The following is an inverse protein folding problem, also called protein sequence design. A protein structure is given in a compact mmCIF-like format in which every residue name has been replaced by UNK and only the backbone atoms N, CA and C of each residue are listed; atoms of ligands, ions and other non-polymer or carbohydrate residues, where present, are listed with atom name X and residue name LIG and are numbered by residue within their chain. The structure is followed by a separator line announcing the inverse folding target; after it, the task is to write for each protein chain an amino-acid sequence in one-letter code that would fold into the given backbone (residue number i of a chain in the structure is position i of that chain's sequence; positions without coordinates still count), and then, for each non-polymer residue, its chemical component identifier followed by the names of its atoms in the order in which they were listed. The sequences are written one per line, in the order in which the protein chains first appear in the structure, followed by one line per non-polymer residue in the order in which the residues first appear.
data_IF_502825912175
#
_entry.id   IF_502825912175
#
_cell.length_a   1.000
_cell.length_b   1.000
_cell.length_c   1.000
_cell.angle_alpha   90.00
_cell.angle_beta   90.00
_cell.angle_gamma   90.00
#
_symmetry.space_group_name_H-M   'P 1'
#
loop_
_entity.id
_entity.type
_entity.pdbx_description
1 polymer ?
#
# COMPACT_ATOMS: atom_id res chain seq x y z
N UNK A 1 -3.07 5.98 -3.56
CA UNK A 1 -2.47 5.20 -2.88
C UNK A 1 -1.84 3.68 -3.72
N UNK A 2 -0.57 3.99 -4.23
CA UNK A 2 0.04 2.96 -5.19
C UNK A 2 0.14 2.15 -4.06
N UNK A 3 0.01 0.85 -4.84
CA UNK A 3 0.60 -0.58 -3.88
C UNK A 3 0.63 -1.33 -5.34
N UNK A 4 1.83 -2.14 -5.09
CA UNK A 4 2.48 -3.01 -6.10
C UNK A 4 2.98 -4.24 -5.79
N UNK A 5 2.70 -5.06 -6.55
CA UNK A 5 3.40 -7.18 -6.61
C UNK A 5 4.83 -6.62 -7.22
N UNK A 6 5.77 -7.16 -6.06
CA UNK A 6 6.70 -8.00 -6.93
C UNK A 6 7.06 -9.25 -6.55
N UNK A 7 6.74 -10.06 -7.57
CA UNK A 7 6.68 -11.51 -7.76
C UNK A 7 8.44 -12.19 -8.18
N UNK A 8 8.92 -12.79 -7.22
CA UNK A 8 10.43 -13.25 -7.42
C UNK A 8 10.52 -14.90 -7.20
N UNK A 9 9.32 -14.91 -6.56
CA UNK A 9 8.64 -16.50 -6.47
C UNK A 9 9.43 -17.89 -7.39
N UNK A 10 9.33 -17.71 -8.69
CA UNK A 10 9.66 -18.34 -9.88
C UNK A 10 8.69 -19.18 -10.10
N UNK A 11 7.22 -19.54 -9.32
CA UNK A 11 6.16 -20.20 -9.73
C UNK A 11 6.18 -20.53 -10.66
N UNK A 12 5.31 -21.41 -11.67
CA UNK A 12 5.61 -21.99 -12.97
C UNK A 12 4.11 -21.77 -13.14
N UNK A 13 3.09 -21.25 -12.46
CA UNK A 13 1.49 -21.31 -12.40
C UNK A 13 1.36 -19.72 -12.44
N UNK A 14 0.80 -18.99 -13.82
CA UNK A 14 0.45 -17.60 -13.58
C UNK A 14 -0.43 -17.22 -13.06
N UNK A 15 -0.12 -16.32 -12.09
CA UNK A 15 -1.14 -16.26 -10.89
C UNK A 15 -1.70 -14.85 -11.33
N UNK A 16 -0.91 -13.88 -12.17
CA UNK A 16 -1.05 -12.15 -12.58
C UNK A 16 -2.70 -11.79 -12.05
N UNK A 17 -3.21 -12.46 -12.63
CA UNK A 17 -4.94 -11.85 -12.55
C UNK A 17 -5.78 -12.07 -10.81
N UNK A 18 -5.44 -13.61 -10.09
CA UNK A 18 -5.24 -13.23 -8.65
C UNK A 18 -5.05 -12.08 -8.04
N UNK A 19 -3.57 -11.75 -8.28
CA UNK A 19 -2.93 -10.84 -7.20
C UNK A 19 -3.25 -9.64 -7.48
N UNK A 20 -3.47 -9.34 -9.02
CA UNK A 20 -4.02 -8.25 -9.37
C UNK A 20 -5.58 -8.14 -8.58
N UNK A 21 -6.44 -9.04 -8.52
CA UNK A 21 -7.56 -8.90 -7.63
C UNK A 21 -7.36 -8.47 -6.11
N UNK A 22 -6.15 -9.29 -5.30
CA UNK A 22 -5.79 -9.22 -4.20
C UNK A 22 -5.00 -7.55 -3.87
N UNK A 23 -4.87 -7.05 -5.08
CA UNK A 23 -3.87 -5.73 -4.67
C UNK A 23 -4.79 -4.72 -4.99
N UNK A 24 -6.04 -5.18 -5.76
CA UNK A 24 -6.60 -3.84 -5.84
C UNK A 24 -7.84 -4.07 -4.31
N UNK A 25 -8.36 -4.83 -4.13
CA UNK A 25 -8.76 -5.63 -2.91
C UNK A 25 -8.31 -4.88 -1.60
N UNK A 26 -6.72 -4.97 -1.63
CA UNK A 26 -5.81 -4.86 -0.39
C UNK A 26 -5.95 -2.79 -0.21
N UNK A 27 -5.81 -2.30 -1.63
CA UNK A 27 -5.76 -0.96 -1.69
C UNK A 27 -7.58 -0.65 -1.18
N UNK A 28 -8.60 -0.82 -1.94
CA UNK A 28 -10.03 -0.56 -1.35
C UNK A 28 -9.98 -0.43 0.07
N UNK A 29 -9.71 -1.39 0.72
CA UNK A 29 -10.12 -1.74 1.75
C UNK A 29 -9.33 -1.16 2.56
N UNK A 30 -7.71 -0.96 2.69
CA UNK A 30 -7.26 -0.16 3.35
C UNK A 30 -7.45 1.40 3.32
N UNK A 31 -7.84 1.94 1.92
CA UNK A 31 -8.60 2.98 2.24
C UNK A 31 -9.98 3.74 2.85
N UNK A 32 -10.83 2.67 2.75
CA UNK A 32 -12.01 2.01 3.31
C UNK A 32 -12.10 2.41 5.06
N UNK A 33 -10.71 1.46 5.62
CA UNK A 33 -10.58 1.24 6.52
C UNK A 33 -9.86 3.13 7.03
N UNK A 34 -8.89 2.76 6.72
CA UNK A 34 -8.25 4.62 7.03
C UNK A 34 -8.94 5.57 7.37
N UNK A 35 -10.75 5.30 6.65
CA UNK A 35 -11.19 6.54 6.19
C UNK A 35 -12.40 6.45 7.26
N UNK A 36 -12.77 5.31 7.46
CA UNK A 36 -14.06 4.64 8.42
C UNK A 36 -13.05 5.07 10.02
N UNK A 37 -11.61 5.07 10.22
CA UNK A 37 -11.49 5.54 11.41
C UNK A 37 -11.83 7.01 11.65
N UNK A 38 -12.22 8.04 10.69
CA UNK A 38 -12.29 9.52 10.72
C UNK A 38 -10.92 10.50 10.55
N UNK A 39 -10.07 9.86 11.10
CA UNK A 39 -8.77 10.71 10.91
C UNK A 39 -8.24 10.85 9.59
N UNK A 40 -8.50 10.06 8.55
CA UNK A 40 -7.99 10.10 7.15
C UNK A 40 -9.30 10.39 6.24
N UNK A 41 -8.93 11.10 5.19
CA UNK A 41 -9.84 11.26 4.00
C UNK A 41 -9.04 10.18 2.92
N UNK A 42 -9.04 8.76 2.73
CA UNK A 42 -8.39 8.28 2.30
C UNK A 42 -8.71 7.83 0.43
N UNK A 43 -7.67 7.65 -0.26
CA UNK A 43 -8.40 7.27 -1.78
C UNK A 43 -7.27 6.68 -2.37
N UNK A 44 -8.07 5.41 -2.94
CA UNK A 44 -7.02 4.77 -4.31
C UNK A 44 -6.46 5.53 -5.18
N UNK A 45 -5.26 5.44 -5.74
CA UNK A 45 -4.94 6.42 -7.05
C UNK A 45 -5.06 5.59 -8.48
N UNK A 46 -6.07 5.60 -9.32
CA UNK A 46 -6.38 5.09 -10.26
C UNK A 46 -5.00 4.45 -10.92
N UNK A 47 -4.91 3.63 -11.72
CA UNK A 47 -3.58 3.06 -12.21
C UNK A 47 -2.99 3.78 -13.61
N UNK A 48 -4.59 4.11 -14.46
CA UNK A 48 -4.14 4.58 -15.45
C UNK A 48 -3.57 6.94 -14.73
N UNK A 49 -4.25 6.84 -13.98
CA UNK A 49 -3.69 8.41 -13.28
C UNK A 49 -1.84 8.30 -13.31
N UNK A 50 -1.50 6.89 -12.60
CA UNK A 50 -0.02 6.34 -12.23
C UNK A 50 0.60 6.29 -13.24
N UNK A 51 0.26 5.94 -14.27
CA UNK A 51 0.80 5.52 -15.97
C UNK A 51 1.25 6.55 -16.68
N UNK A 52 0.44 7.70 -16.55
CA UNK A 52 0.50 9.12 -17.22
C UNK A 52 1.40 9.64 -16.43
N UNK A 53 1.27 10.18 -14.69
CA UNK A 53 1.93 10.85 -14.07
C UNK A 53 3.31 10.37 -13.57
N UNK A 54 3.74 9.11 -13.67
CA UNK A 54 4.54 8.55 -13.24
C UNK A 54 4.52 7.06 -13.53
N UNK A 55 5.08 7.38 -14.93
CA UNK A 55 6.12 5.47 -15.51
C UNK A 55 6.93 4.96 -14.32
N UNK A 56 7.68 5.63 -13.85
CA UNK A 56 8.88 5.18 -13.70
C UNK A 56 8.56 4.55 -11.84
N UNK A 57 7.54 4.77 -11.40
CA UNK A 57 6.90 4.91 -10.26
C UNK A 57 8.37 4.93 -8.84
N UNK A 58 9.15 6.00 -9.27
CA UNK A 58 10.05 6.78 -8.18
C UNK A 58 9.64 7.43 -7.25
N UNK A 59 10.10 7.50 -6.37
CA UNK A 59 9.16 8.30 -4.74
C UNK A 59 9.20 9.45 -5.09
N UNK A 60 9.84 10.21 -5.89
CA UNK A 60 9.73 11.63 -6.03
C UNK A 60 8.71 11.98 -6.85
N UNK A 61 8.67 11.35 -8.10
CA UNK A 61 6.91 11.18 -8.97
C UNK A 61 6.15 11.08 -8.52
N UNK A 62 5.99 9.85 -7.50
CA UNK A 62 4.51 9.31 -6.48
C UNK A 62 4.39 10.65 -5.57
N UNK A 63 5.08 11.10 -5.40
CA UNK A 63 4.99 12.36 -4.24
C UNK A 63 3.95 13.23 -5.43
N UNK A 64 4.88 13.91 -6.15
CA UNK A 64 3.95 14.83 -7.15
C UNK A 64 2.69 14.32 -7.77
N UNK A 65 2.23 12.97 -8.09
CA UNK A 65 1.11 12.66 -8.41
C UNK A 65 0.82 12.62 -7.37
N UNK A 66 0.94 12.32 -5.88
CA UNK A 66 -0.43 12.76 -5.02
C UNK A 66 -0.56 13.94 -4.44
N UNK A 67 0.18 14.75 -4.94
CA UNK A 67 0.70 16.15 -4.54
C UNK A 67 -0.65 16.86 -5.39
N UNK A 68 -0.69 16.28 -6.74
CA UNK A 68 -1.63 16.92 -8.11
C UNK A 68 -2.89 16.60 -7.40
N UNK A 69 -3.33 15.32 -6.82
CA UNK A 69 -4.42 14.98 -6.67
C UNK A 69 -5.28 15.81 -4.96
N UNK A 70 -4.02 16.66 -4.72
CA UNK A 70 -4.40 17.41 -3.41
C UNK A 70 -4.30 16.35 -2.14
N UNK A 71 -3.48 15.45 -1.98
CA UNK A 71 -2.85 14.56 -1.26
C UNK A 71 -2.02 15.63 -0.21
N UNK A 72 -2.07 15.45 1.14
CA UNK A 72 -0.87 15.53 2.02
C UNK A 72 -0.18 14.77 2.12
N UNK A 73 -0.58 13.33 2.43
CA UNK A 73 -0.21 12.20 2.35
C UNK A 73 0.04 11.05 1.71
N UNK A 74 1.02 10.55 0.90
CA UNK A 74 0.81 9.44 0.32
C UNK A 74 1.03 8.06 0.92
N UNK A 75 0.64 6.88 0.75
CA UNK A 75 0.91 5.51 1.15
C UNK A 75 2.02 4.88 -0.27
N UNK A 76 2.41 4.10 0.29
CA UNK A 76 2.99 3.44 -0.92
C UNK A 76 3.53 2.26 -0.36
N UNK A 77 2.61 0.88 -0.77
CA UNK A 77 3.02 -0.31 -0.44
C UNK A 77 3.65 -0.77 -1.13
N UNK A 78 4.40 -1.88 -1.15
CA UNK A 78 5.30 -2.43 -2.02
C UNK A 78 5.09 -4.43 -1.47
N UNK A 79 4.40 -5.30 -1.87
CA UNK A 79 4.04 -6.71 -1.84
C UNK A 79 5.04 -7.62 -2.44
N UNK A 80 5.37 -7.99 -1.65
CA UNK A 80 6.87 -9.29 -2.31
C UNK A 80 6.59 -10.60 -2.13
N UNK A 81 5.98 -11.47 -3.21
CA UNK A 81 5.93 -12.56 -2.97
C UNK A 81 7.53 -13.29 -3.36
N UNK A 82 7.84 -14.60 -2.31
CA UNK A 82 9.04 -14.74 -2.30
C UNK A 82 8.45 -16.28 -2.98
N UNK A 83 7.62 -16.75 -2.41
CA UNK A 83 7.21 -18.07 -2.84
C UNK A 83 5.58 -18.08 -2.13
N UNK A 84 4.30 -19.09 -2.96
CA UNK A 84 3.30 -19.11 -2.10
C UNK A 84 3.00 -19.21 -0.31
N UNK A 85 3.87 -19.26 0.33
CA UNK A 85 4.34 -19.41 1.81
C UNK A 85 4.54 -18.02 2.07
N UNK A 86 5.13 -17.57 1.67
CA UNK A 86 6.34 -16.24 2.43
C UNK A 86 6.39 -15.46 1.14
N UNK A 87 5.11 -13.94 1.96
CA UNK A 87 4.99 -12.80 1.62
C UNK A 87 5.68 -11.48 2.41
N UNK A 88 5.68 -10.03 1.75
CA UNK A 88 6.24 -9.34 2.55
C UNK A 88 5.26 -8.30 1.65
N UNK A 89 5.36 -7.15 3.22
CA UNK A 89 4.84 -5.71 2.18
C UNK A 89 5.96 -4.82 2.95
N UNK A 90 6.55 -3.55 1.94
CA UNK A 90 6.89 -3.02 2.51
C UNK A 90 6.09 -1.83 2.44
N UNK A 91 5.33 -0.65 3.62
CA UNK A 91 4.74 0.11 3.69
C UNK A 91 5.01 1.15 4.02
N UNK A 92 4.70 2.48 3.41
CA UNK A 92 5.20 3.60 4.01
C UNK A 92 4.12 4.87 3.35
N UNK A 93 3.92 5.39 5.02
CA UNK A 93 2.92 6.78 4.15
C UNK A 93 3.81 8.34 4.75
N UNK A 94 3.91 8.58 3.56
CA UNK A 94 4.81 9.50 3.62
C UNK A 94 4.28 11.20 3.24
N UNK A 95 4.65 12.51 4.31
CA UNK A 95 4.44 13.63 3.85
C UNK A 95 4.69 14.07 2.44
N UNK A 96 3.80 14.65 1.75
CA UNK A 96 3.71 14.81 -0.05
C UNK A 96 4.85 16.03 -0.17
N UNK A 97 5.30 16.77 0.88
CA UNK A 97 5.96 18.11 0.87
C UNK A 97 7.05 17.78 0.93
N UNK A 98 7.21 17.45 1.94
CA UNK A 98 8.64 17.38 2.98
C UNK A 98 9.44 16.16 1.90
N UNK A 99 8.74 14.66 1.77
CA UNK A 99 8.86 13.65 1.55
C UNK A 99 9.36 12.58 2.55
N UNK A 100 8.91 13.58 3.58
CA UNK A 100 9.38 12.37 4.99
C UNK A 100 8.26 11.29 5.62
N UNK A 101 9.21 9.87 5.52
CA UNK A 101 8.14 9.07 5.90
C UNK A 101 7.32 9.45 7.40
N UNK A 102 6.25 9.54 7.66
CA UNK A 102 5.56 9.78 9.05
C UNK A 102 5.20 8.42 9.18
N UNK A 103 5.00 7.44 8.61
CA UNK A 103 5.38 5.95 8.70
C UNK A 103 5.62 4.98 8.18
N UNK A 104 6.20 3.85 8.77
CA UNK A 104 7.06 3.15 7.77
C UNK A 104 6.83 1.24 8.92
N UNK A 105 6.27 0.83 7.51
CA UNK A 105 6.49 -0.81 8.63
C UNK A 105 6.87 -1.67 7.36
N UNK A 106 7.37 -2.85 7.78
CA UNK A 106 7.46 -3.93 7.03
C UNK A 106 7.13 -5.09 8.06
N UNK A 107 6.26 -5.49 7.11
CA UNK A 107 5.47 -7.27 7.85
C UNK A 107 5.75 -8.18 6.77
N UNK A 108 5.88 -9.34 7.66
CA UNK A 108 5.53 -10.85 6.64
C UNK A 108 4.47 -11.17 7.39
N UNK A 109 3.90 -11.84 6.18
CA UNK A 109 2.78 -12.88 6.15
C UNK A 109 2.74 -13.70 5.04
N UNK A 110 1.80 -14.46 6.11
CA UNK A 110 2.40 -16.11 5.08
C UNK A 110 0.67 -16.93 4.53
N UNK A 111 0.98 -17.38 3.44
CA UNK A 111 0.24 -18.11 2.72
C UNK A 111 -0.32 -16.84 1.63
N UNK A 112 -0.40 -17.18 0.60
CA UNK A 112 -1.02 -16.31 -0.92
C UNK A 112 -2.37 -16.59 -0.95
N UNK A 113 -3.28 -16.00 -0.24
CA UNK A 113 -4.28 -16.76 0.13
C UNK A 113 -5.34 -15.65 0.47
N UNK A 114 -6.31 -15.32 -0.08
CA UNK A 114 -7.48 -13.80 0.11
C UNK A 114 -7.33 -13.61 1.56
N UNK A 115 -7.43 -14.37 2.64
CA UNK A 115 -7.55 -14.49 4.15
C UNK A 115 -6.46 -13.74 4.79
N UNK A 116 -5.24 -14.20 4.20
CA UNK A 116 -4.27 -13.81 4.68
C UNK A 116 -3.36 -12.39 3.90
N UNK A 117 -3.41 -12.08 2.84
CA UNK A 117 -3.60 -10.75 2.33
C UNK A 117 -4.67 -9.60 3.37
N UNK A 118 -5.80 -10.40 3.51
CA UNK A 118 -6.57 -9.45 3.97
C UNK A 118 -6.06 -9.41 5.88
N UNK A 119 -5.95 -9.87 6.55
CA UNK A 119 -5.07 -9.86 7.75
C UNK A 119 -4.32 -9.06 7.74
N UNK A 120 -3.06 -9.15 6.52
CA UNK A 120 -1.91 -8.22 6.38
C UNK A 120 -2.48 -6.82 6.49
N UNK A 121 -3.52 -6.70 5.87
CA UNK A 121 -4.36 -4.94 5.66
C UNK A 121 -4.73 -4.79 6.51
N UNK A 122 -5.44 -5.46 7.19
CA UNK A 122 -6.15 -5.12 8.63
C UNK A 122 -5.34 -4.64 9.55
N UNK A 123 -3.69 -5.71 9.99
CA UNK A 123 -2.88 -5.43 10.89
C UNK A 123 -2.04 -3.65 10.43
N UNK A 124 -1.94 -3.46 9.12
CA UNK A 124 -1.10 -2.21 8.96
C UNK A 124 -2.47 -1.40 9.00
N UNK A 125 -3.48 -1.51 8.93
CA UNK A 125 -4.61 -0.21 9.33
C UNK A 125 -4.03 0.11 11.12
N UNK A 126 -4.68 -0.92 11.80
CA UNK A 126 -4.00 -1.20 13.12
C UNK A 126 -2.74 -0.40 13.06
N UNK A 127 -1.56 -0.84 13.09
CA UNK A 127 -0.11 -0.19 13.03
C UNK A 127 -0.22 1.30 12.71
N UNK A 128 -0.70 1.63 11.66
CA UNK A 128 -0.75 3.28 11.23
C UNK A 128 -1.72 3.90 12.22
N UNK A 129 -2.89 3.55 12.64
CA UNK A 129 -3.89 3.81 13.52
C UNK A 129 -2.98 4.85 15.24
N UNK A 130 -2.23 3.31 15.55
CA UNK A 130 -1.92 3.53 16.94
C UNK A 130 -0.33 4.08 16.54
N UNK A 131 0.20 4.36 15.59
CA UNK A 131 1.17 5.17 15.13
C UNK A 131 0.92 7.15 15.11
N UNK A 132 -0.34 6.83 15.25
CA UNK A 132 -0.96 8.81 14.52
C UNK A 132 -1.30 9.13 15.85
N UNK A 133 -1.99 8.15 16.71
CA UNK A 133 -2.39 8.17 18.36
C UNK A 133 -1.01 8.68 19.14
N UNK A 134 0.40 8.06 19.01
CA UNK A 134 1.49 8.43 19.85
C UNK A 134 1.89 9.89 19.16
N UNK A 135 1.56 10.09 18.24
CA UNK A 135 1.90 11.67 17.55
C UNK A 135 0.96 12.86 17.94
N UNK A 136 0.19 12.51 18.52
CA UNK A 136 -1.39 13.43 18.82
C UNK A 136 -1.40 13.68 20.31
N UNK A 137 -0.40 12.86 21.13
CA UNK A 137 -0.37 13.19 22.55
C UNK A 137 1.27 13.78 22.62
#
# INVERSE_FOLDING_TARGET
MPIKLLDTSGEPTDQAPQHGVRLARMADDLAADLTRTGRYRAMVLPAAVLERDCPTGKAACLLEAARRQGAALVFVGVVHKSSTLILQIWARLADVHTGRDVFSRDLNFRGDTDEAWQRAETFLVAQIRDTDRSRGD
#
